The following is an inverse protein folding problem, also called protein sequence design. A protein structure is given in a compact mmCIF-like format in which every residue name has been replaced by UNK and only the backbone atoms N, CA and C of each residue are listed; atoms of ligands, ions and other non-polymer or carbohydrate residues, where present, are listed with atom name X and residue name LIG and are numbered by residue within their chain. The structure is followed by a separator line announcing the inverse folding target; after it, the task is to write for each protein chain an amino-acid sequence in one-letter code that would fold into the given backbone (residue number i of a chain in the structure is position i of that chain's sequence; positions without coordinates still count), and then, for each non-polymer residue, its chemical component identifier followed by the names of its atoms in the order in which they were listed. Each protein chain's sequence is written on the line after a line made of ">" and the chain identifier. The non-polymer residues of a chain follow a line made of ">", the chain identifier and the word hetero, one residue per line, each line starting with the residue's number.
data_IF_947919070196
#
_entry.id   IF_947919070196
#
_cell.length_a   1.000
_cell.length_b   1.000
_cell.length_c   1.000
_cell.angle_alpha   90.00
_cell.angle_beta   90.00
_cell.angle_gamma   90.00
#
_symmetry.space_group_name_H-M   'P 1'
#
loop_
_entity.id
_entity.type
_entity.pdbx_description
1 polymer ?
#
# COMPACT_ATOMS: atom_id res chain seq x y z
N UNK A 1 62.04 -26.64 7.95
CA UNK A 1 60.47 -25.76 6.84
C UNK A 1 59.55 -25.72 7.94
N UNK A 2 59.48 -25.99 9.39
CA UNK A 2 58.49 -25.62 9.83
C UNK A 2 58.36 -23.93 10.42
N UNK A 3 59.66 -23.58 11.10
CA UNK A 3 59.73 -22.03 11.40
C UNK A 3 59.56 -21.06 10.10
N UNK A 4 60.33 -21.43 9.09
CA UNK A 4 60.07 -20.49 7.72
C UNK A 4 58.63 -20.31 7.96
N UNK A 5 57.57 -21.30 7.98
CA UNK A 5 55.87 -21.23 7.47
C UNK A 5 55.48 -20.32 8.45
N UNK A 6 55.71 -20.28 9.89
CA UNK A 6 55.03 -20.10 10.98
C UNK A 6 55.53 -18.24 11.01
N UNK A 7 56.71 -18.22 10.68
CA UNK A 7 57.76 -16.65 9.99
C UNK A 7 56.40 -16.14 8.95
N UNK A 8 56.43 -17.11 7.98
CA UNK A 8 55.61 -16.89 6.69
C UNK A 8 53.79 -16.10 6.94
N UNK A 9 53.57 -17.11 8.24
CA UNK A 9 52.29 -16.57 8.87
C UNK A 9 51.72 -15.69 9.39
N UNK A 10 52.97 -15.23 10.43
CA UNK A 10 52.79 -13.87 11.07
C UNK A 10 53.28 -12.95 10.31
N UNK A 11 53.23 -12.82 9.00
CA UNK A 11 53.47 -11.34 8.25
C UNK A 11 51.72 -11.22 7.89
N UNK A 12 51.32 -12.26 7.37
CA UNK A 12 49.88 -12.37 7.10
C UNK A 12 49.10 -11.34 7.68
N UNK A 13 48.29 -10.07 6.76
CA UNK A 13 47.52 -9.63 7.13
C UNK A 13 46.13 -10.03 7.45
N UNK A 14 45.63 -9.84 8.88
CA UNK A 14 44.31 -10.18 8.70
C UNK A 14 42.95 -9.52 8.60
N UNK A 15 41.93 -9.81 8.51
CA UNK A 15 40.54 -9.17 7.95
C UNK A 15 40.81 -8.80 9.09
N UNK A 16 40.02 -7.57 8.87
CA UNK A 16 39.10 -6.60 9.82
C UNK A 16 38.06 -7.45 10.42
N UNK A 17 37.67 -6.84 12.08
CA UNK A 17 36.48 -7.40 12.42
C UNK A 17 35.56 -7.21 11.76
N UNK A 18 35.35 -6.04 11.34
CA UNK A 18 34.08 -5.79 10.22
C UNK A 18 34.24 -6.97 9.28
N UNK A 19 34.87 -7.00 8.79
CA UNK A 19 35.40 -8.06 7.50
C UNK A 19 34.55 -9.66 8.23
N UNK A 20 35.04 -9.54 8.71
CA UNK A 20 34.48 -10.89 9.88
C UNK A 20 32.96 -11.10 10.10
N UNK A 21 32.35 -10.04 10.33
CA UNK A 21 30.64 -10.09 10.60
C UNK A 21 30.30 -10.32 9.33
N UNK A 22 30.75 -9.43 8.02
CA UNK A 22 30.56 -10.03 6.82
C UNK A 22 30.56 -11.15 6.33
N UNK A 23 31.99 -11.81 6.57
CA UNK A 23 31.85 -13.30 6.23
C UNK A 23 31.23 -13.95 7.37
N UNK A 24 30.55 -14.07 7.94
CA UNK A 24 30.00 -14.46 8.88
C UNK A 24 28.55 -14.33 8.89
N UNK A 25 28.00 -13.25 7.96
CA UNK A 25 26.90 -13.21 7.63
C UNK A 25 26.58 -13.49 5.95
N UNK A 26 27.34 -14.06 5.29
CA UNK A 26 27.01 -14.55 3.98
C UNK A 26 27.97 -15.64 4.27
N UNK A 27 27.68 -16.46 5.50
CA UNK A 27 27.94 -17.68 5.59
C UNK A 27 29.02 -18.36 5.05
N UNK A 28 29.98 -17.50 5.31
CA UNK A 28 31.36 -18.19 4.35
C UNK A 28 32.67 -18.61 5.10
N UNK A 29 31.83 -18.33 7.08
CA UNK A 29 32.76 -18.13 7.96
C UNK A 29 31.27 -19.03 9.14
N UNK A 30 32.04 -19.67 10.47
CA UNK A 30 30.98 -20.41 11.27
C UNK A 30 31.09 -18.75 12.66
N UNK A 31 30.85 -19.15 13.20
CA UNK A 31 30.50 -18.14 14.88
C UNK A 31 32.26 -19.05 15.68
N UNK A 32 32.35 -19.84 15.35
CA UNK A 32 33.89 -20.33 15.72
C UNK A 32 34.91 -19.93 15.32
N UNK A 33 35.08 -19.62 13.76
CA UNK A 33 35.92 -19.00 12.86
C UNK A 33 35.86 -17.74 13.28
N UNK A 34 35.00 -17.38 13.62
CA UNK A 34 34.92 -15.82 13.95
C UNK A 34 35.52 -15.55 15.33
N UNK A 35 35.44 -15.85 16.48
CA UNK A 35 36.24 -16.58 17.13
C UNK A 35 37.67 -16.36 17.71
N UNK A 36 37.98 -17.29 16.72
CA UNK A 36 39.39 -17.84 16.79
C UNK A 36 40.19 -16.66 15.93
N UNK A 37 39.17 -15.67 14.78
CA UNK A 37 39.81 -14.10 14.02
C UNK A 37 39.83 -13.51 15.06
N UNK A 38 38.77 -13.67 16.08
CA UNK A 38 39.19 -12.41 17.61
C UNK A 38 40.15 -12.44 18.67
N UNK A 39 40.13 -13.97 18.59
CA UNK A 39 41.40 -14.30 18.97
C UNK A 39 42.96 -14.10 18.30
N UNK A 40 43.27 -14.49 17.14
CA UNK A 40 44.10 -14.02 16.81
C UNK A 40 44.61 -12.73 16.42
N UNK A 41 43.21 -11.89 16.43
CA UNK A 41 43.81 -10.67 16.63
C UNK A 41 43.92 -9.99 18.17
N UNK A 42 44.24 -10.89 18.89
CA UNK A 42 44.80 -10.50 20.47
C UNK A 42 43.50 -9.80 21.24
N UNK A 43 41.66 -10.11 20.71
CA UNK A 43 41.03 -9.53 21.06
C UNK A 43 41.10 -10.04 22.65
N UNK A 44 40.86 -9.66 23.67
CA UNK A 44 40.30 -10.04 24.88
C UNK A 44 39.14 -11.25 24.75
N UNK A 45 39.18 -12.59 25.98
CA UNK A 45 38.02 -13.65 25.41
C UNK A 45 36.73 -12.99 25.73
N UNK A 46 36.89 -12.27 27.08
CA UNK A 46 35.59 -11.36 27.48
C UNK A 46 34.86 -10.32 26.51
N UNK A 47 34.97 -10.04 25.60
CA UNK A 47 34.81 -9.38 24.30
C UNK A 47 34.02 -9.95 23.00
N UNK A 48 34.71 -11.11 23.78
CA UNK A 48 34.18 -11.99 22.22
C UNK A 48 32.50 -12.20 22.29
N UNK A 49 31.63 -12.82 23.12
CA UNK A 49 30.59 -12.77 23.29
C UNK A 49 29.71 -11.59 22.80
N UNK A 50 29.85 -10.41 23.39
CA UNK A 50 29.35 -9.05 23.07
C UNK A 50 29.76 -8.80 21.44
N UNK A 51 31.02 -8.90 21.07
CA UNK A 51 31.47 -8.44 19.91
C UNK A 51 30.63 -9.15 18.60
N UNK A 52 30.62 -10.27 19.01
CA UNK A 52 29.38 -11.39 18.10
C UNK A 52 28.32 -10.74 18.48
N UNK A 53 27.41 -10.57 18.95
CA UNK A 53 26.26 -10.31 19.57
C UNK A 53 25.78 -8.98 18.65
N UNK A 54 26.57 -8.07 18.56
CA UNK A 54 26.72 -7.05 18.60
C UNK A 54 26.64 -7.07 16.58
N UNK A 55 27.55 -8.21 16.14
CA UNK A 55 27.35 -7.99 14.63
C UNK A 55 25.63 -8.09 13.85
N UNK A 56 24.48 -9.18 14.45
CA UNK A 56 23.74 -9.07 13.96
C UNK A 56 23.27 -7.43 13.60
N UNK A 57 21.83 -7.28 13.11
CA UNK A 57 21.12 -6.14 13.31
C UNK A 57 19.98 -5.85 13.67
N UNK A 58 19.68 -5.27 14.95
CA UNK A 58 18.37 -5.12 15.33
C UNK A 58 17.47 -4.59 14.15
N UNK A 59 16.16 -5.15 14.50
CA UNK A 59 15.30 -4.71 13.72
C UNK A 59 14.84 -3.26 13.73
N UNK A 60 14.83 -2.76 12.46
CA UNK A 60 14.58 -1.21 12.02
C UNK A 60 13.44 -1.10 12.21
N UNK A 61 13.34 0.93 12.95
CA UNK A 61 12.12 1.64 13.54
C UNK A 61 10.58 1.39 12.87
N UNK A 62 11.06 0.80 11.74
CA UNK A 62 10.38 0.60 10.43
C UNK A 62 9.44 -0.51 11.05
N UNK A 63 10.04 -1.67 10.46
CA UNK A 63 9.95 -2.70 11.00
C UNK A 63 9.41 -3.18 12.06
N UNK A 64 10.03 -2.62 13.30
CA UNK A 64 9.20 -2.68 14.92
C UNK A 64 7.67 -2.34 14.78
N UNK A 65 7.20 -1.08 14.41
CA UNK A 65 6.14 -0.61 14.30
C UNK A 65 5.05 -1.53 13.31
N UNK A 66 5.55 -1.93 12.57
CA UNK A 66 4.61 -2.65 11.90
C UNK A 66 4.49 -4.24 12.22
N UNK A 67 4.98 -4.96 12.82
CA UNK A 67 5.81 -5.99 13.69
C UNK A 67 5.06 -6.13 14.49
N UNK A 68 4.80 -4.68 14.80
CA UNK A 68 3.88 -4.57 16.00
C UNK A 68 2.02 -4.63 16.05
N UNK A 69 2.38 -3.62 14.45
CA UNK A 69 0.92 -3.65 13.82
C UNK A 69 0.32 -4.94 13.39
N UNK A 70 0.91 -6.13 13.31
CA UNK A 70 0.50 -7.36 12.69
C UNK A 70 0.29 -8.65 14.27
N UNK A 71 0.40 -7.72 15.15
CA UNK A 71 1.13 -8.73 16.16
C UNK A 71 2.00 -9.68 16.65
N UNK A 72 3.19 -9.49 15.82
CA UNK A 72 4.50 -10.17 16.06
C UNK A 72 5.68 -9.78 17.14
N UNK A 73 4.63 -8.40 17.53
CA UNK A 73 5.77 -8.01 19.02
C UNK A 73 4.26 -7.48 19.58
N UNK A 74 4.90 -7.63 20.70
CA UNK A 74 3.72 -7.12 21.93
C UNK A 74 4.14 -5.77 22.21
N UNK A 75 3.55 -4.95 23.26
CA UNK A 75 4.13 -3.63 23.74
C UNK A 75 5.13 -3.48 24.55
N UNK A 76 5.52 -4.87 25.24
CA UNK A 76 6.50 -4.83 26.24
C UNK A 76 7.85 -4.94 25.12
N UNK A 77 7.88 -6.15 23.95
CA UNK A 77 8.61 -6.03 22.93
C UNK A 77 9.24 -4.56 22.83
N UNK A 78 8.44 -3.26 22.41
CA UNK A 78 8.73 -2.22 21.80
C UNK A 78 9.77 -1.65 22.82
N UNK A 79 9.57 -1.70 23.50
CA UNK A 79 10.81 -0.81 24.15
C UNK A 79 12.40 -1.28 24.19
N UNK A 80 12.53 -3.08 24.35
CA UNK A 80 13.81 -3.75 24.05
C UNK A 80 13.66 -3.55 22.48
N UNK A 81 13.39 -3.51 21.99
CA UNK A 81 13.76 -3.70 20.14
C UNK A 81 14.31 -1.80 19.73
N UNK A 82 13.51 -0.82 20.76
CA UNK A 82 13.69 0.31 20.33
C UNK A 82 15.34 0.62 21.02
N UNK A 83 15.91 0.23 22.02
CA UNK A 83 17.20 -0.06 22.99
C UNK A 83 17.87 -0.80 22.31
N UNK A 84 17.52 -1.89 21.86
CA UNK A 84 18.62 -2.39 20.76
C UNK A 84 19.35 -1.25 19.43
N UNK A 85 18.73 -0.48 19.16
CA UNK A 85 19.37 0.60 18.30
C UNK A 85 19.85 1.24 18.66
N UNK A 86 19.85 1.69 20.19
CA UNK A 86 21.04 2.31 20.98
C UNK A 86 20.05 3.39 21.58
N UNK A 87 18.56 3.73 21.33
CA UNK A 87 18.03 4.84 22.47
C UNK A 87 18.00 4.50 23.32
N UNK A 88 18.24 5.27 24.91
CA UNK A 88 18.14 5.17 25.84
C UNK A 88 16.56 4.68 26.40
N UNK A 89 16.41 4.24 27.86
CA UNK A 89 15.10 3.69 28.66
C UNK A 89 14.05 4.60 27.78
N UNK A 90 14.56 6.03 28.06
CA UNK A 90 13.25 7.28 27.93
C UNK A 90 13.00 7.41 26.66
N UNK A 91 14.17 7.51 25.59
CA UNK A 91 13.40 7.54 24.74
C UNK A 91 12.78 6.51 23.51
N UNK A 92 13.22 5.08 24.23
CA UNK A 92 12.84 3.67 23.81
C UNK A 92 11.62 3.78 24.67
N UNK A 93 10.93 4.09 25.66
CA UNK A 93 9.36 4.15 26.49
C UNK A 93 8.46 4.91 25.20
N UNK A 94 9.13 6.23 25.16
CA UNK A 94 8.33 7.45 24.45
C UNK A 94 8.17 6.69 23.00
N UNK A 95 9.05 6.41 22.34
CA UNK A 95 8.60 5.76 21.21
C UNK A 95 8.40 4.31 21.19
N UNK A 96 7.98 3.59 22.03
CA UNK A 96 6.89 2.77 22.59
C UNK A 96 5.85 3.09 22.48
N UNK A 97 5.45 4.11 23.11
CA UNK A 97 4.33 4.62 23.68
C UNK A 97 3.58 5.58 22.07
N UNK A 98 4.35 6.09 21.80
CA UNK A 98 4.35 6.70 20.30
C UNK A 98 3.75 5.66 19.22
N UNK A 99 4.27 4.65 19.06
CA UNK A 99 4.43 3.25 17.79
C UNK A 99 2.57 2.81 18.54
N UNK A 100 2.25 2.59 19.49
CA UNK A 100 1.39 1.89 20.37
C UNK A 100 -0.16 2.94 19.97
N UNK A 101 0.05 4.50 20.04
CA UNK A 101 -0.83 5.11 19.91
C UNK A 101 -1.21 5.43 18.13
N UNK A 102 0.21 5.48 17.48
CA UNK A 102 0.04 5.52 15.86
C UNK A 102 -0.44 4.45 15.21
N UNK A 103 -0.40 3.34 15.64
CA UNK A 103 -0.71 2.30 15.32
C UNK A 103 -2.42 2.46 15.62
N UNK A 104 -2.35 2.29 16.47
CA UNK A 104 -4.15 2.62 17.02
C UNK A 104 -5.48 3.59 16.27
N UNK A 105 -4.29 4.50 15.82
CA UNK A 105 -4.95 5.88 14.93
C UNK A 105 -5.42 5.09 13.65
N UNK A 106 -3.68 3.98 13.06
CA UNK A 106 -4.28 3.79 11.64
C UNK A 106 -5.27 2.45 11.99
N UNK A 107 -4.94 2.07 12.78
CA UNK A 107 -6.43 0.82 12.89
C UNK A 107 -8.03 1.67 12.89
N UNK A 108 -7.97 2.39 13.39
CA UNK A 108 -8.98 3.30 13.71
C UNK A 108 -9.30 4.16 12.16
N UNK A 109 -8.47 4.56 11.52
CA UNK A 109 -8.86 5.09 9.95
C UNK A 109 -8.88 4.03 9.04
N UNK A 110 -8.57 2.90 9.23
CA UNK A 110 -8.58 2.04 8.21
C UNK A 110 -9.86 1.15 8.04
N UNK A 111 -10.40 1.10 9.86
CA UNK A 111 -11.67 0.42 9.61
C UNK A 111 -12.67 1.38 9.93
N UNK A 112 -12.46 3.00 9.83
CA UNK A 112 -13.24 4.00 9.62
C UNK A 112 -13.71 3.68 8.04
N UNK A 113 -12.71 3.43 7.30
CA UNK A 113 -12.69 3.58 5.50
C UNK A 113 -13.85 2.29 4.95
N UNK A 114 -13.43 1.04 5.71
CA UNK A 114 -14.13 0.16 5.65
C UNK A 114 -15.78 0.17 5.86
N UNK A 115 -15.93 1.08 7.10
CA UNK A 115 -17.67 1.22 7.78
C UNK A 115 -17.71 2.21 7.09
N UNK A 116 -17.30 3.15 6.05
CA UNK A 116 -17.92 4.39 5.43
C UNK A 116 -18.20 3.29 3.88
N UNK A 117 -17.12 2.21 3.50
CA UNK A 117 -17.34 1.81 2.11
C UNK A 117 -18.53 0.62 1.99
N UNK A 118 -18.68 0.30 3.52
CA UNK A 118 -19.54 -1.02 3.72
C UNK A 118 -21.03 -0.46 3.83
N UNK A 119 -21.21 1.31 4.13
CA UNK A 119 -22.48 2.10 4.72
C UNK A 119 -22.67 2.40 2.80
N UNK A 120 -21.83 3.07 1.85
CA UNK A 120 -22.08 3.11 0.65
C UNK A 120 -22.29 2.19 -0.20
N UNK A 121 -22.36 0.81 -0.15
CA UNK A 121 -22.68 -0.48 -0.99
C UNK A 121 -23.73 -0.71 0.01
N UNK A 122 -24.35 -0.17 0.75
CA UNK A 122 -26.05 -0.46 1.49
C UNK A 122 -25.68 -2.08 2.05
N UNK A 123 -24.58 -2.32 2.87
CA UNK A 123 -24.15 -3.75 3.87
C UNK A 123 -24.48 -3.19 5.33
N UNK A 124 -24.31 -1.94 5.61
CA UNK A 124 -24.61 -0.95 6.54
C UNK A 124 -25.35 0.07 6.54
N UNK A 125 -26.84 -0.23 7.78
CA UNK A 125 -27.62 0.89 7.61
C UNK A 125 -26.67 2.39 8.45
N UNK A 126 -27.46 3.59 8.20
CA UNK A 126 -26.90 5.34 8.49
C UNK A 126 -26.39 4.50 10.15
N UNK A 127 -27.80 4.15 10.92
CA UNK A 127 -27.57 3.87 12.38
C UNK A 127 -26.07 2.76 12.41
N UNK A 128 -26.70 1.62 12.12
CA UNK A 128 -25.04 0.77 12.42
C UNK A 128 -23.59 1.61 12.07
N UNK A 129 -23.70 1.77 11.02
CA UNK A 129 -22.53 2.87 10.34
C UNK A 129 -22.44 3.68 11.37
N UNK A 130 -22.80 4.71 12.16
CA UNK A 130 -22.74 5.39 12.74
C UNK A 130 -22.28 4.90 14.06
N UNK A 131 -23.09 4.11 14.77
CA UNK A 131 -22.95 3.18 16.63
C UNK A 131 -21.00 2.77 15.61
N UNK A 132 -20.71 2.20 14.78
CA UNK A 132 -19.86 1.67 14.98
C UNK A 132 -18.56 2.78 14.44
N UNK A 133 -18.78 3.61 14.03
CA UNK A 133 -17.93 4.59 13.71
C UNK A 133 -17.71 5.49 15.17
N UNK A 134 -18.72 5.74 16.04
CA UNK A 134 -18.63 6.27 17.21
C UNK A 134 -18.05 5.13 18.18
N UNK A 135 -18.04 3.45 18.00
CA UNK A 135 -17.72 2.81 18.74
C UNK A 135 -16.50 2.55 18.47
N UNK A 136 -15.34 2.86 17.68
CA UNK A 136 -14.33 2.87 17.21
C UNK A 136 -13.68 4.36 17.59
N UNK A 137 -14.14 5.53 17.95
CA UNK A 137 -13.79 7.11 19.05
C UNK A 137 -13.90 7.84 17.72
N UNK A 138 -14.81 8.23 16.78
CA UNK A 138 -15.54 9.45 16.31
C UNK A 138 -16.37 9.79 16.74
N UNK A 139 -16.76 11.17 17.02
CA UNK A 139 -17.57 12.10 17.50
C UNK A 139 -18.67 11.67 16.47
N UNK A 140 -19.86 11.89 17.68
CA UNK A 140 -21.01 11.47 16.52
C UNK A 140 -21.10 12.61 15.39
N UNK A 141 -21.27 13.74 15.30
CA UNK A 141 -21.25 14.75 14.42
C UNK A 141 -20.47 14.82 13.47
N UNK A 142 -19.15 14.17 13.49
CA UNK A 142 -18.32 13.79 12.75
C UNK A 142 -18.43 12.44 12.01
N UNK A 143 -19.40 11.44 12.94
CA UNK A 143 -19.91 10.33 11.77
C UNK A 143 -21.13 10.54 11.19
N UNK A 144 -21.51 11.39 11.68
CA UNK A 144 -23.23 11.92 10.58
C UNK A 144 -22.64 12.34 9.34
N UNK A 145 -21.69 13.51 9.42
CA UNK A 145 -20.78 14.15 8.62
C UNK A 145 -20.19 13.51 7.33
N UNK A 146 -18.93 11.98 8.02
CA UNK A 146 -18.64 11.31 6.57
C UNK A 146 -19.90 10.52 6.11
N UNK A 147 -21.21 9.62 6.76
CA UNK A 147 -22.34 9.34 6.11
C UNK A 147 -22.42 10.44 5.21
N UNK A 148 -22.96 11.15 5.64
CA UNK A 148 -23.27 12.42 4.19
C UNK A 148 -22.40 12.76 3.27
N UNK A 149 -21.24 12.57 3.17
CA UNK A 149 -20.20 12.34 2.32
C UNK A 149 -20.27 11.41 1.41
N UNK A 150 -20.90 9.94 1.66
CA UNK A 150 -20.84 8.72 0.69
C UNK A 150 -21.93 8.81 0.49
N UNK A 151 -23.10 9.25 0.98
CA UNK A 151 -24.34 9.73 0.72
C UNK A 151 -24.14 10.44 -0.51
N UNK A 152 -23.67 11.50 -1.03
CA UNK A 152 -23.17 12.26 -1.84
C UNK A 152 -22.45 11.42 -2.79
N UNK A 153 -21.17 10.57 -2.56
CA UNK A 153 -20.94 9.67 -3.69
C UNK A 153 -21.55 8.46 -3.92
N UNK A 154 -22.21 8.19 -3.62
CA UNK A 154 -23.12 6.88 -4.01
C UNK A 154 -24.13 7.54 -5.20
N UNK A 155 -24.84 9.04 -5.08
CA UNK A 155 -25.56 9.78 -5.83
C UNK A 155 -24.84 10.02 -7.04
N UNK A 156 -23.33 10.44 -7.01
CA UNK A 156 -22.48 11.08 -7.75
C UNK A 156 -22.05 9.36 -8.87
N UNK A 157 -21.90 8.62 -8.23
CA UNK A 157 -21.93 6.85 -8.55
C UNK A 157 -22.96 6.58 -9.78
N UNK A 158 -23.88 7.20 -9.08
CA UNK A 158 -25.28 6.35 -9.88
C UNK A 158 -25.08 7.76 -11.66
N UNK A 159 -24.98 8.49 -11.16
CA UNK A 159 -25.12 9.90 -11.82
C UNK A 159 -24.00 9.32 -13.22
N UNK A 160 -22.89 9.13 -13.02
CA UNK A 160 -21.67 8.83 -13.69
C UNK A 160 -21.90 7.54 -14.38
N UNK A 161 -22.33 6.19 -13.77
CA UNK A 161 -23.18 5.68 -14.70
C UNK A 161 -23.99 5.56 -15.65
N UNK A 162 -25.42 6.42 -15.44
CA UNK A 162 -25.93 6.98 -16.24
C UNK A 162 -25.72 7.81 -17.22
N UNK A 163 -24.78 8.76 -17.07
CA UNK A 163 -23.59 9.24 -18.33
C UNK A 163 -23.09 8.19 -19.18
N UNK A 164 -22.46 7.33 -18.78
CA UNK A 164 -21.91 6.14 -19.43
C UNK A 164 -22.99 5.71 -20.01
N UNK A 165 -23.81 4.99 -19.63
CA UNK A 165 -24.71 4.42 -20.31
C UNK A 165 -25.14 5.62 -21.89
N UNK A 166 -25.44 6.42 -20.94
CA UNK A 166 -26.16 7.54 -22.17
C UNK A 166 -25.03 7.91 -23.70
N UNK A 167 -24.13 7.64 -22.99
CA UNK A 167 -22.88 7.39 -23.86
C UNK A 167 -22.56 6.48 -24.97
N UNK A 168 -22.42 5.03 -24.33
CA UNK A 168 -22.55 4.43 -24.72
C UNK A 168 -23.65 4.21 -26.17
N UNK A 169 -25.30 4.31 -25.42
CA UNK A 169 -26.52 4.43 -26.70
C UNK A 169 -26.20 5.34 -27.49
N UNK A 170 -25.74 6.55 -27.40
CA UNK A 170 -25.92 7.43 -28.61
C UNK A 170 -24.53 6.87 -29.55
N UNK A 171 -23.44 6.69 -28.96
CA UNK A 171 -22.20 6.19 -29.63
C UNK A 171 -22.85 5.07 -30.51
N UNK A 172 -23.23 4.35 -29.87
CA UNK A 172 -23.77 3.18 -31.02
C UNK A 172 -24.82 3.36 -31.68
N UNK A 173 -25.38 4.94 -32.19
CA UNK A 173 -26.85 5.33 -32.62
C UNK A 173 -28.14 5.02 -32.26
N UNK A 174 -28.22 3.90 -31.02
CA UNK A 174 -29.12 3.54 -30.55
C UNK A 174 -29.87 4.72 -29.96
N UNK A 175 -29.52 5.78 -29.52
CA UNK A 175 -30.12 6.66 -28.92
C UNK A 175 -30.29 8.21 -30.01
N UNK A 176 -30.90 9.28 -30.61
CA UNK A 176 -30.46 10.63 -31.03
C UNK A 176 -29.84 11.35 -30.08
N UNK A 177 -29.63 12.51 -30.33
CA UNK A 177 -29.47 13.67 -29.11
C UNK A 177 -30.27 14.13 -28.59
N UNK A 178 -31.49 14.19 -28.62
CA UNK A 178 -32.81 14.97 -28.34
C UNK A 178 -33.12 13.76 -26.88
N UNK A 179 -33.31 12.19 -27.26
CA UNK A 179 -32.81 11.88 -26.52
C UNK A 179 -31.79 11.61 -25.25
N UNK A 180 -30.63 12.10 -25.74
CA UNK A 180 -29.78 11.94 -24.62
C UNK A 180 -29.65 12.91 -23.91
N UNK A 181 -30.49 14.71 -24.56
CA UNK A 181 -30.54 15.41 -23.89
C UNK A 181 -31.55 15.10 -22.69
N UNK A 182 -32.69 14.67 -22.87
CA UNK A 182 -33.45 14.48 -21.93
C UNK A 182 -33.51 13.71 -21.15
N UNK A 183 -32.12 12.34 -21.06
CA UNK A 183 -32.19 11.38 -20.11
C UNK A 183 -30.97 12.13 -18.92
N UNK A 184 -29.65 13.20 -19.61
CA UNK A 184 -28.97 13.39 -18.75
C UNK A 184 -29.83 14.76 -18.20
N UNK A 185 -30.78 15.33 -18.75
CA UNK A 185 -31.23 16.30 -17.93
C UNK A 185 -31.79 16.07 -16.51
N UNK A 186 -32.32 14.59 -16.29
CA UNK A 186 -32.65 14.17 -15.36
C UNK A 186 -31.68 14.38 -13.96
N UNK A 187 -30.13 14.11 -14.83
CA UNK A 187 -29.43 14.23 -13.40
C UNK A 187 -28.98 15.46 -13.11
N UNK A 188 -29.85 16.86 -13.21
CA UNK A 188 -29.54 17.98 -13.00
C UNK A 188 -28.53 18.94 -13.65
N UNK A 189 -27.44 18.19 -14.28
CA UNK A 189 -26.42 18.77 -15.41
C UNK A 189 -26.65 19.80 -15.97
N UNK A 190 -26.02 21.07 -15.94
CA UNK A 190 -26.63 21.75 -17.03
C UNK A 190 -26.11 21.82 -18.47
N UNK A 191 -27.04 22.50 -19.24
CA UNK A 191 -26.59 22.43 -20.67
C UNK A 191 -25.53 23.13 -21.22
N UNK A 192 -24.43 23.37 -20.53
CA UNK A 192 -22.54 23.72 -20.97
C UNK A 192 -22.34 22.68 -20.82
N UNK A 193 -22.78 21.33 -19.40
CA UNK A 193 -21.41 20.61 -19.01
C UNK A 193 -22.34 19.35 -19.81
N UNK A 194 -23.94 19.19 -20.30
CA UNK A 194 -24.24 18.44 -21.55
C UNK A 194 -23.59 18.40 -23.03
N UNK A 195 -23.34 19.81 -23.08
CA UNK A 195 -23.07 20.40 -24.45
C UNK A 195 -21.59 19.63 -24.35
N UNK A 196 -20.70 19.97 -23.59
CA UNK A 196 -19.31 19.28 -23.51
C UNK A 196 -19.34 18.03 -23.45
N UNK A 197 -20.24 17.31 -22.79
CA UNK A 197 -20.26 15.48 -23.02
C UNK A 197 -20.85 15.13 -24.52
N UNK A 198 -21.56 15.72 -25.29
CA UNK A 198 -21.93 15.38 -26.36
C UNK A 198 -20.57 16.12 -27.73
N UNK A 199 -20.49 16.66 -27.29
CA UNK A 199 -18.90 17.26 -28.23
C UNK A 199 -17.69 16.26 -28.16
N UNK A 200 -17.45 15.67 -26.91
CA UNK A 200 -16.54 14.41 -26.94
C UNK A 200 -17.22 13.26 -27.56
N UNK A 201 -18.62 13.02 -27.32
CA UNK A 201 -19.17 11.73 -27.55
C UNK A 201 -19.35 11.67 -29.02
N UNK A 202 -19.18 12.71 -29.83
CA UNK A 202 -19.32 13.21 -31.42
C UNK A 202 -18.15 12.52 -32.12
N UNK A 203 -17.10 13.39 -31.13
CA UNK A 203 -15.53 12.44 -31.71
C UNK A 203 -15.41 11.10 -31.76
N UNK A 204 -16.22 10.32 -30.38
CA UNK A 204 -16.06 8.93 -30.48
C UNK A 204 -16.72 8.35 -31.46
N UNK A 205 -18.02 8.85 -31.55
CA UNK A 205 -18.95 8.29 -32.63
C UNK A 205 -18.56 8.87 -34.10
N UNK A 206 -18.10 9.38 -34.91
CA UNK A 206 -17.23 9.38 -35.86
C UNK A 206 -15.98 8.74 -36.28
N UNK A 207 -15.46 8.31 -34.79
CA UNK A 207 -14.03 7.57 -34.93
C UNK A 207 -14.61 5.97 -35.28
N UNK A 208 -15.86 5.26 -34.82
CA UNK A 208 -16.44 4.35 -35.24
C UNK A 208 -16.61 4.20 -36.15
N UNK A 209 -15.53 3.58 -37.44
CA UNK A 209 -16.12 3.20 -38.76
C UNK A 209 -17.07 2.26 -38.44
N UNK A 210 -17.83 1.90 -39.39
CA UNK A 210 -18.61 1.09 -39.65
C UNK A 210 -17.82 0.48 -40.93
N UNK A 211 -17.38 -0.79 -39.87
CA UNK A 211 -16.37 -1.70 -40.98
C UNK A 211 -17.98 -2.84 -41.44
N UNK A 212 -17.81 -3.18 -43.03
CA UNK A 212 -18.83 -4.45 -43.13
C UNK A 212 -18.79 -4.94 -42.69
N UNK A 213 -19.58 -6.25 -42.00
CA UNK A 213 -19.45 -7.25 -41.49
C UNK A 213 -18.81 -8.41 -42.71
N UNK A 214 -18.71 -9.66 -42.87
CA UNK A 214 -18.48 -10.34 -43.48
C UNK A 214 -19.61 -10.70 -44.27
N UNK A 215 -20.83 -10.59 -43.89
CA UNK A 215 -22.12 -10.97 -44.42
C UNK A 215 -22.34 -9.86 -45.26
N UNK A 216 -22.36 -8.38 -45.26
CA UNK A 216 -22.47 -7.58 -45.83
C UNK A 216 -21.37 -7.47 -46.88
N UNK A 217 -20.18 -7.66 -46.64
CA UNK A 217 -19.33 -8.01 -47.81
C UNK A 217 -19.18 -9.03 -49.06
N UNK A 218 -20.24 -10.04 -48.40
CA UNK A 218 -20.50 -11.06 -49.44
C UNK A 218 -22.05 -10.43 -49.78
N UNK A 219 -23.07 -9.82 -49.23
CA UNK A 219 -24.21 -9.32 -49.87
C UNK A 219 -23.43 -7.97 -51.58
N UNK A 220 -22.64 -7.32 -50.78
CA UNK A 220 -21.78 -6.11 -51.57
C UNK A 220 -21.38 -6.88 -52.77
N UNK A 221 -20.62 -7.87 -52.90
CA UNK A 221 -19.75 -8.82 -53.98
C UNK A 221 -21.15 -9.53 -54.32
N UNK A 222 -22.17 -10.13 -54.08
CA UNK A 222 -23.31 -10.38 -55.22
C UNK A 222 -23.92 -9.61 -55.89
N UNK A 223 -23.71 -8.61 -55.22
CA UNK A 223 -24.85 -7.22 -55.52
C UNK A 223 -23.74 -6.61 -56.71
N UNK A 224 -22.67 -6.85 -56.92
CA UNK A 224 -21.82 -6.20 -57.47
C UNK A 224 -21.27 -4.75 -57.24
N UNK A 225 -21.49 -4.35 -55.78
CA UNK A 225 -21.25 -2.87 -55.34
C UNK A 225 -19.63 -3.25 -55.54
N UNK A 226 -19.30 -4.37 -54.95
CA UNK A 226 -17.47 -4.47 -54.84
C UNK A 226 -16.56 -5.78 -55.70
#
# INVERSE_FOLDING_TARGET
>A
IEWAQRWWVAHWRLPSISAGFDMLHRGQISVGDLRDLLRTADIAPVWHDPLIAIAYKPYTRVDTRRMHALGVLDDADLVRNYMDQGYDLEHATNMAYFTILYNTDKERETTKADILKGYRKGVLSNRDATDALVGIGYPLHLAAYYLSLEDLHAQEEIADEEIKTVETLYVNREIDKSQGHARLGALNLTGSQIGKLFERWDITRQRKIIRPSVANLESFYKDGII
#
